data_IF_548143650734
#
_entry.id   IF_548143650734
#
_cell.length_a   1.000
_cell.length_b   1.000
_cell.length_c   1.000
_cell.angle_alpha   90.00
_cell.angle_beta   90.00
_cell.angle_gamma   90.00
#
_symmetry.space_group_name_H-M   'P 1'
#
loop_
_entity.id
_entity.type
_entity.pdbx_description
1 polymer ?
#
# COMPACT_ATOMS: atom_id res chain seq x y z
N UNK A 1 -4.04 8.04 -17.20
CA UNK A 1 -3.69 6.95 -15.45
C UNK A 1 -2.26 8.36 -15.25
N UNK A 2 -1.92 8.53 -13.91
CA UNK A 2 -0.94 9.37 -13.44
C UNK A 2 -0.88 8.35 -12.27
N UNK A 3 0.76 8.06 -11.89
CA UNK A 3 1.13 7.49 -10.61
C UNK A 3 2.15 8.40 -10.23
N UNK A 4 1.69 8.21 -8.49
CA UNK A 4 2.55 8.95 -7.80
C UNK A 4 3.23 8.03 -6.81
N UNK A 5 4.58 7.58 -6.88
CA UNK A 5 5.43 6.23 -5.85
C UNK A 5 5.85 7.30 -4.89
N UNK A 6 6.09 6.24 -3.89
CA UNK A 6 6.85 7.08 -2.66
C UNK A 6 5.99 8.28 -1.62
N UNK A 7 4.83 8.50 -2.02
CA UNK A 7 3.57 9.56 -1.69
C UNK A 7 3.92 10.23 -0.11
N UNK A 8 4.72 10.88 0.42
CA UNK A 8 5.12 11.54 1.60
C UNK A 8 3.39 12.37 1.71
N UNK A 9 4.62 14.00 1.66
CA UNK A 9 4.11 15.01 1.99
C UNK A 9 3.92 15.80 0.48
N UNK A 10 2.75 16.64 -0.04
CA UNK A 10 2.96 17.15 -0.99
C UNK A 10 2.69 18.66 -0.68
N UNK A 11 3.40 19.85 -1.89
CA UNK A 11 3.31 20.84 -1.50
C UNK A 11 1.29 20.75 -1.61
N UNK A 12 0.59 22.30 -1.29
CA UNK A 12 -0.81 22.45 -1.80
C UNK A 12 -0.67 22.38 -2.92
N UNK A 13 -0.16 23.01 -3.91
CA UNK A 13 -0.59 23.47 -5.44
C UNK A 13 -0.23 21.90 -6.06
N UNK A 14 0.94 21.14 -5.92
CA UNK A 14 0.56 20.09 -6.21
C UNK A 14 -0.35 19.41 -6.02
N UNK A 15 -1.13 19.08 -4.96
CA UNK A 15 -2.32 18.07 -4.24
C UNK A 15 -3.28 18.45 -4.85
N UNK A 16 -3.64 19.95 -5.12
CA UNK A 16 -4.43 20.68 -5.88
C UNK A 16 -4.75 20.16 -7.74
N UNK A 17 -3.26 20.25 -8.53
CA UNK A 17 -3.09 20.07 -9.36
C UNK A 17 -3.80 18.82 -9.42
N UNK A 18 -3.40 17.86 -9.02
CA UNK A 18 -3.74 16.38 -8.93
C UNK A 18 -5.24 16.15 -8.62
N UNK A 19 -5.67 16.91 -7.80
CA UNK A 19 -7.53 16.79 -7.57
C UNK A 19 -7.95 17.08 -8.62
N UNK A 20 -7.37 17.99 -9.41
CA UNK A 20 -8.44 18.72 -10.69
C UNK A 20 -7.96 17.75 -11.93
N UNK A 21 -6.74 17.06 -11.99
CA UNK A 21 -6.63 15.85 -13.08
C UNK A 21 -7.27 14.80 -13.03
N UNK A 22 -8.00 14.43 -11.08
CA UNK A 22 -8.27 13.58 -11.33
C UNK A 22 -10.24 14.08 -11.34
N UNK A 23 -10.69 14.44 -11.10
CA UNK A 23 -11.57 15.73 -11.78
C UNK A 23 -12.27 15.83 -12.89
N UNK A 24 -11.12 16.27 -13.64
CA UNK A 24 -11.27 16.28 -15.21
C UNK A 24 -11.28 14.90 -15.89
N UNK A 25 -11.02 13.50 -15.07
CA UNK A 25 -10.82 12.26 -15.76
C UNK A 25 -9.98 11.51 -15.45
N UNK A 26 -9.05 11.95 -14.76
CA UNK A 26 -7.56 11.01 -14.86
C UNK A 26 -7.71 9.89 -13.58
N UNK A 27 -7.09 8.57 -14.51
CA UNK A 27 -7.21 7.94 -13.16
C UNK A 27 -5.77 7.83 -12.10
N UNK A 28 -6.14 8.25 -10.85
CA UNK A 28 -4.87 8.79 -10.25
C UNK A 28 -4.28 7.13 -9.19
N UNK A 29 -3.02 6.74 -9.38
CA UNK A 29 -2.61 5.47 -8.62
C UNK A 29 -1.50 5.99 -7.57
N UNK A 30 -1.95 6.64 -6.00
CA UNK A 30 -0.69 6.82 -5.38
C UNK A 30 -0.39 5.81 -4.31
N UNK A 31 0.99 5.98 -4.42
CA UNK A 31 1.39 4.79 -3.43
C UNK A 31 2.19 4.89 -2.56
N UNK A 32 1.59 5.31 -1.22
CA UNK A 32 2.34 5.97 0.13
C UNK A 32 3.54 5.78 0.44
N UNK A 33 4.66 6.39 1.01
CA UNK A 33 5.54 6.62 1.60
C UNK A 33 5.43 6.51 2.49
N UNK A 34 4.35 6.91 3.24
CA UNK A 34 4.39 7.64 4.90
C UNK A 34 4.78 6.33 5.95
N UNK A 35 4.99 5.06 5.24
CA UNK A 35 6.37 4.30 6.27
C UNK A 35 7.52 4.73 6.35
N UNK A 36 7.69 5.41 6.04
CA UNK A 36 8.94 6.35 6.31
C UNK A 36 9.17 7.67 7.04
N UNK A 37 7.96 8.06 6.87
CA UNK A 37 8.18 9.43 7.72
C UNK A 37 8.19 9.44 9.19
N UNK A 38 8.24 10.70 9.40
CA UNK A 38 8.40 10.71 11.17
C UNK A 38 7.17 11.10 11.61
N UNK A 39 6.62 11.09 12.94
CA UNK A 39 5.30 11.31 13.32
C UNK A 39 4.43 12.44 12.80
N UNK A 40 5.20 13.52 12.84
CA UNK A 40 5.00 14.85 12.37
C UNK A 40 4.46 15.55 11.26
N UNK A 41 5.23 14.75 10.02
CA UNK A 41 5.52 14.04 8.96
C UNK A 41 3.89 13.42 8.08
N UNK A 42 3.82 12.41 9.05
CA UNK A 42 2.61 11.63 9.07
C UNK A 42 1.36 12.20 9.11
N UNK A 43 1.35 13.50 10.15
CA UNK A 43 0.00 13.71 10.59
C UNK A 43 -0.06 14.54 9.43
N UNK A 44 0.76 15.25 8.72
CA UNK A 44 0.28 16.36 7.66
C UNK A 44 0.08 15.48 6.68
N UNK A 45 0.66 14.18 6.56
CA UNK A 45 0.23 13.38 5.03
C UNK A 45 -1.31 13.39 5.00
N UNK A 46 -1.90 12.68 6.06
CA UNK A 46 -2.97 12.04 6.68
C UNK A 46 -3.92 13.33 6.67
N UNK A 47 -3.68 14.83 7.12
CA UNK A 47 -4.37 15.62 6.73
C UNK A 47 -4.41 16.13 5.17
N UNK A 48 -3.48 16.39 4.76
CA UNK A 48 -3.44 16.05 3.25
C UNK A 48 -4.29 15.50 2.37
N UNK A 49 -4.21 13.80 2.68
CA UNK A 49 -4.80 12.81 2.11
C UNK A 49 -6.13 13.36 1.90
N UNK A 50 -6.51 13.39 3.38
CA UNK A 50 -8.03 13.72 3.89
C UNK A 50 -8.90 14.94 3.09
N UNK A 51 -7.60 16.06 3.34
CA UNK A 51 -8.47 17.51 2.86
C UNK A 51 -8.71 16.66 1.50
N UNK A 52 -7.94 16.73 0.21
CA UNK A 52 -7.84 16.29 -1.00
C UNK A 52 -8.44 15.59 -1.72
N UNK A 53 -8.07 14.70 -1.41
CA UNK A 53 -8.92 12.92 -1.27
C UNK A 53 -10.04 12.27 -0.70
N UNK A 54 -10.15 12.89 0.24
CA UNK A 54 -11.60 12.28 1.20
C UNK A 54 -11.21 10.90 1.33
N UNK A 55 -9.82 10.33 1.75
CA UNK A 55 -9.19 9.24 1.90
C UNK A 55 -8.49 9.32 3.48
N UNK A 56 -9.24 8.53 4.33
CA UNK A 56 -8.44 8.43 5.91
C UNK A 56 -7.51 7.38 5.88
N UNK A 57 -6.71 7.61 6.79
CA UNK A 57 -5.20 6.39 6.89
C UNK A 57 -4.95 6.49 8.18
N UNK A 58 -4.88 5.15 8.75
CA UNK A 58 -4.27 4.76 9.84
C UNK A 58 -2.54 4.89 10.14
N UNK A 59 -1.87 4.83 11.47
CA UNK A 59 -0.49 5.05 11.59
C UNK A 59 0.19 3.64 10.90
N UNK A 60 1.31 3.84 10.28
CA UNK A 60 2.21 3.26 9.56
C UNK A 60 2.59 1.33 10.81
N UNK A 61 2.19 0.53 10.54
CA UNK A 61 2.31 -0.51 11.55
C UNK A 61 3.00 -1.00 10.69
N UNK A 62 4.74 -2.00 11.33
CA UNK A 62 5.80 -2.55 11.16
C UNK A 62 4.82 -4.02 11.72
N UNK A 63 5.01 -4.48 10.27
CA UNK A 63 4.91 -6.39 10.33
C UNK A 63 5.73 -6.91 10.80
N UNK A 64 6.99 -6.53 10.79
CA UNK A 64 8.44 -6.88 11.15
C UNK A 64 8.81 -7.20 12.16
N UNK A 65 8.56 -5.87 13.10
CA UNK A 65 8.85 -5.58 14.27
C UNK A 65 8.39 -7.21 15.16
N UNK A 66 7.69 -7.83 15.08
CA UNK A 66 7.43 -9.05 15.85
C UNK A 66 8.67 -10.35 16.17
N UNK A 67 10.02 -9.49 14.85
CA UNK A 67 10.76 -10.47 15.17
C UNK A 67 12.53 -10.32 16.06
N UNK A 68 12.27 -9.08 16.74
CA UNK A 68 13.43 -8.58 17.18
C UNK A 68 13.58 -8.09 18.39
N UNK A 69 13.56 -9.31 19.58
CA UNK A 69 14.27 -9.29 21.04
C UNK A 69 14.32 -10.20 21.49
N UNK A 70 14.82 -11.48 20.48
CA UNK A 70 15.16 -12.79 21.67
C UNK A 70 16.62 -13.21 20.89
N UNK A 71 17.04 -12.93 19.84
CA UNK A 71 18.14 -13.55 18.75
C UNK A 71 19.91 -12.60 19.34
N UNK A 72 19.98 -11.83 20.40
CA UNK A 72 21.14 -11.31 20.42
C UNK A 72 21.85 -11.98 21.57
N UNK A 73 21.56 -12.86 22.28
CA UNK A 73 21.96 -13.80 23.11
C UNK A 73 22.75 -14.77 22.24
N UNK A 74 24.18 -14.70 22.53
CA UNK A 74 25.39 -15.76 22.27
C UNK A 74 25.59 -16.35 23.75
N UNK A 75 24.75 -17.15 23.84
CA UNK A 75 24.52 -17.98 25.07
C UNK A 75 25.45 -19.57 24.27
N UNK A 76 26.52 -19.98 24.29
CA UNK A 76 27.38 -21.17 24.20
C UNK A 76 27.06 -22.01 25.46
N UNK A 77 26.56 -23.35 25.04
CA UNK A 77 26.96 -24.56 25.57
C UNK A 77 25.41 -25.51 24.64
N UNK A 78 26.05 -27.45 24.68
CA UNK A 78 25.08 -28.11 23.48
C UNK A 78 24.13 -28.84 24.52
N UNK A 79 23.50 -29.79 23.80
CA UNK A 79 22.95 -30.62 23.93
C UNK A 79 21.41 -30.78 24.34
N UNK A 80 20.83 -32.19 23.17
CA UNK A 80 19.90 -33.35 23.20
C UNK A 80 18.64 -32.84 22.30
N UNK A 81 18.99 -33.95 21.07
CA UNK A 81 17.36 -33.62 20.21
C UNK A 81 16.29 -33.77 20.89
N UNK A 82 15.48 -32.98 21.16
CA UNK A 82 14.02 -33.10 21.18
C UNK A 82 13.37 -32.48 19.63
N UNK A 83 12.74 -32.82 19.32
CA UNK A 83 12.17 -32.48 18.12
C UNK A 83 10.88 -31.84 18.45
N UNK A 84 11.05 -30.15 18.99
CA UNK A 84 10.13 -29.39 18.80
C UNK A 84 10.11 -28.91 17.37
N UNK A 85 8.44 -29.44 17.73
CA UNK A 85 7.61 -28.49 16.31
C UNK A 85 8.08 -26.70 16.32
N UNK A 86 8.84 -26.71 15.50
CA UNK A 86 9.66 -25.37 15.19
C UNK A 86 8.73 -24.81 14.38
N UNK A 87 7.62 -24.32 15.19
CA UNK A 87 6.52 -24.04 13.59
C UNK A 87 6.42 -22.33 14.37
N UNK A 88 7.69 -21.60 14.08
CA UNK A 88 7.79 -20.27 14.96
C UNK A 88 8.56 -19.63 13.52
N UNK A 89 7.93 -20.45 12.05
CA UNK A 89 8.34 -19.65 10.70
C UNK A 89 7.96 -18.27 10.73
N UNK A 90 9.24 -17.49 10.64
CA UNK A 90 9.01 -16.32 10.35
C UNK A 90 7.96 -15.54 9.03
N UNK A 91 6.60 -15.77 9.32
CA UNK A 91 5.73 -15.54 8.10
C UNK A 91 6.56 -13.70 6.89
N UNK A 92 6.60 -14.61 6.09
CA UNK A 92 6.68 -12.90 5.18
C UNK A 92 5.98 -12.09 5.35
N UNK A 93 5.51 -11.12 5.05
CA UNK A 93 4.33 -10.43 5.19
C UNK A 93 3.65 -9.82 3.22
N UNK A 94 2.62 -10.57 2.99
CA UNK A 94 2.32 -10.44 1.64
C UNK A 94 1.01 -9.74 1.58
N UNK A 95 0.95 -8.74 0.86
CA UNK A 95 -0.29 -7.83 0.60
C UNK A 95 -1.72 -8.88 -0.65
N UNK A 96 -2.84 -9.53 -0.10
CA UNK A 96 -3.09 -9.87 -1.26
C UNK A 96 -4.28 -8.58 -1.96
N UNK A 97 -4.05 -8.56 -3.29
CA UNK A 97 -4.80 -7.59 -4.37
C UNK A 97 -5.98 -8.03 -4.76
N UNK A 98 -6.93 -7.87 -4.66
CA UNK A 98 -8.73 -8.21 -5.16
C UNK A 98 -8.70 -8.01 -6.17
N UNK A 99 -8.52 -6.45 -6.96
CA UNK A 99 -8.87 -5.89 -7.98
C UNK A 99 -7.45 -5.75 -8.45
N UNK A 100 -7.59 -5.12 -9.83
CA UNK A 100 -7.85 -5.56 -10.94
C UNK A 100 -8.31 -7.37 -11.36
N UNK A 101 -7.32 -8.20 -10.60
CA UNK A 101 -7.34 -9.57 -10.50
C UNK A 101 -6.53 -9.94 -8.94
N UNK A 102 -7.16 -11.40 -8.66
CA UNK A 102 -6.81 -11.39 -7.42
C UNK A 102 -5.24 -11.78 -7.80
N UNK A 103 -4.39 -11.33 -6.53
CA UNK A 103 -2.31 -11.94 -6.90
C UNK A 103 -2.17 -11.03 -5.53
N UNK A 104 -0.99 -12.19 -5.17
CA UNK A 104 -0.47 -12.18 -3.69
C UNK A 104 1.01 -11.70 -4.29
N UNK A 105 1.34 -10.36 -3.83
CA UNK A 105 2.33 -9.25 -3.43
C UNK A 105 3.18 -9.35 -2.33
N UNK A 106 4.67 -9.46 -2.42
CA UNK A 106 5.28 -8.96 -1.00
C UNK A 106 5.32 -7.89 -0.59
N UNK A 107 5.15 -7.68 0.67
CA UNK A 107 5.75 -6.20 1.45
C UNK A 107 6.79 -6.52 1.95
N UNK A 108 7.62 -5.54 1.97
CA UNK A 108 9.05 -5.14 2.31
C UNK A 108 9.48 -3.95 3.33
N UNK A 109 8.19 -3.93 3.89
CA UNK A 109 8.43 -2.19 4.71
C UNK A 109 6.95 -2.19 5.97
N UNK A 110 6.57 -0.07 6.51
CA UNK A 110 5.91 -0.65 7.14
C UNK A 110 4.74 0.00 6.51
N UNK A 111 3.07 -0.73 6.64
CA UNK A 111 2.22 -0.71 6.49
C UNK A 111 0.98 0.64 6.84
N UNK A 112 0.51 1.05 5.75
CA UNK A 112 -0.51 2.54 5.82
C UNK A 112 -1.89 1.98 5.48
N UNK A 113 -2.62 1.72 6.86
CA UNK A 113 -3.77 0.62 7.07
C UNK A 113 -5.04 2.08 6.27
N UNK A 114 -5.56 1.64 5.51
CA UNK A 114 -7.12 2.50 4.88
C UNK A 114 -8.23 2.33 5.76
N UNK A 115 -9.18 3.55 6.52
CA UNK A 115 -9.83 3.91 7.35
C UNK A 115 -11.46 4.25 6.40
N UNK A 116 -11.32 4.47 5.37
CA UNK A 116 -12.19 5.39 4.99
C UNK A 116 -13.71 4.09 4.81
N UNK A 117 -14.74 4.67 5.30
CA UNK A 117 -16.12 3.91 4.82
C UNK A 117 -16.43 4.37 3.62
N UNK A 118 -16.14 3.69 2.67
CA UNK A 118 -16.96 4.04 1.52
C UNK A 118 -16.07 3.66 -0.31
N UNK A 119 -14.61 3.53 0.45
CA UNK A 119 -14.16 3.14 -0.64
C UNK A 119 -13.96 1.50 -1.35
N UNK A 120 -13.85 0.87 -2.29
CA UNK A 120 -13.71 -0.46 -2.17
C UNK A 120 -12.53 -1.00 -2.01
N UNK A 121 -12.28 -1.49 -0.92
CA UNK A 121 -10.82 -2.46 -0.20
C UNK A 121 -10.65 -3.15 -1.29
N UNK A 122 -9.45 -2.98 -2.04
CA UNK A 122 -9.03 -3.49 -3.16
C UNK A 122 -7.73 -4.63 -2.44
N UNK A 123 -7.11 -4.51 -1.44
CA UNK A 123 -6.00 -4.78 -0.77
C UNK A 123 -5.91 -4.98 0.68
N UNK A 124 -5.55 -6.19 1.54
CA UNK A 124 -5.24 -6.23 2.43
C UNK A 124 -3.93 -7.21 2.89
N UNK A 125 -3.97 -7.41 4.20
CA UNK A 125 -2.74 -7.61 4.85
C UNK A 125 -3.40 -8.58 6.09
N UNK A 126 -4.57 -9.95 6.41
CA UNK A 126 -4.93 -10.51 6.80
C UNK A 126 -6.42 -9.96 6.89
N UNK A 127 -6.78 -9.44 7.85
CA UNK A 127 -7.87 -8.16 7.98
C UNK A 127 -7.90 -6.99 7.67
N UNK A 128 -6.62 -6.74 8.03
CA UNK A 128 -6.42 -5.41 7.82
C UNK A 128 -6.06 -4.75 6.50
N UNK A 129 -6.97 -3.56 5.73
CA UNK A 129 -7.26 -2.85 4.63
C UNK A 129 -6.08 -2.02 4.59
N UNK A 130 -5.63 -2.45 3.42
CA UNK A 130 -3.97 -1.65 3.14
C UNK A 130 -4.04 -1.32 1.83
N UNK A 131 -5.04 -1.64 0.68
CA UNK A 131 -5.40 -0.40 -0.62
C UNK A 131 -6.81 -0.47 -0.85
N UNK A 132 -7.03 0.89 -1.64
CA UNK A 132 -8.69 1.26 -2.27
C UNK A 132 -8.75 1.50 -3.19
N UNK A 133 -9.63 1.77 -3.36
CA UNK A 133 -9.83 2.49 -4.89
C UNK A 133 -11.47 3.10 -4.64
N UNK A 134 -11.73 4.28 -5.07
CA UNK A 134 -12.75 5.38 -5.04
C UNK A 134 -12.75 5.86 -6.53
N UNK A 135 -13.95 5.56 -7.09
CA UNK A 135 -14.50 5.96 -8.43
C UNK A 135 -15.04 7.20 -8.32
N UNK A 136 -14.78 8.33 -8.92
CA UNK A 136 -15.26 9.07 -8.99
C UNK A 136 -16.20 9.56 -10.50
N UNK A 137 -16.98 10.13 -10.87
CA UNK A 137 -17.40 10.53 -11.56
C UNK A 137 -17.14 10.58 -12.94
N UNK A 138 -15.74 11.09 -13.19
CA UNK A 138 -15.21 11.26 -14.42
C UNK A 138 -13.65 10.36 -14.06
N UNK A 139 -13.14 10.30 -12.58
CA UNK A 139 -11.65 9.98 -12.85
C UNK A 139 -11.85 8.39 -11.83
N UNK A 140 -10.52 8.01 -11.28
CA UNK A 140 -10.52 7.12 -9.96
C UNK A 140 -9.59 7.36 -9.34
N UNK A 141 -9.32 6.73 -7.80
CA UNK A 141 -8.51 7.09 -7.21
C UNK A 141 -8.16 5.49 -6.58
N UNK A 142 -7.31 5.32 -6.28
CA UNK A 142 -6.12 4.07 -6.16
C UNK A 142 -5.27 4.35 -4.85
N UNK A 143 -5.47 4.09 -3.95
CA UNK A 143 -4.41 4.35 -2.85
C UNK A 143 -4.06 2.82 -2.21
N UNK A 144 -2.50 2.61 -2.59
CA UNK A 144 -1.79 1.72 -1.99
C UNK A 144 -0.86 2.23 -0.53
N UNK A 145 -1.50 1.82 0.16
CA UNK A 145 -0.61 1.63 1.72
C UNK A 145 0.48 0.88 1.92
N UNK A 146 1.04 0.07 0.98
CA UNK A 146 1.83 -0.94 1.01
C UNK A 146 2.47 -0.46 -0.21
N UNK A 147 3.62 -0.44 -0.27
CA UNK A 147 4.75 0.04 -1.65
C UNK A 147 4.64 -1.39 -2.60
N UNK A 148 4.35 -1.67 -3.77
CA UNK A 148 5.17 -2.44 -4.55
C UNK A 148 6.16 -2.98 -4.64
N UNK A 149 6.84 -3.03 -3.86
CA UNK A 149 8.65 -2.71 -3.65
C UNK A 149 9.26 -1.57 -4.07
N UNK A 150 10.48 -1.00 -3.37
CA UNK A 150 10.99 0.21 -3.69
C UNK A 150 10.35 1.20 -4.19
N UNK A 151 9.46 1.24 -5.15
CA UNK A 151 8.86 2.69 -5.64
C UNK A 151 8.47 2.24 -7.29
N UNK A 152 7.53 0.79 -7.00
CA UNK A 152 7.33 0.24 -8.54
C UNK A 152 8.66 -0.22 -9.39
N UNK A 153 8.50 -1.35 -9.59
CA UNK A 153 9.35 -2.39 -10.12
C UNK A 153 10.43 -2.80 -9.98
N UNK A 154 10.54 -3.29 -8.46
CA UNK A 154 11.51 -3.93 -7.79
C UNK A 154 11.41 -5.32 -8.30
N UNK A 155 11.23 -5.64 -9.28
CA UNK A 155 11.62 -7.67 -9.76
C UNK A 155 11.10 -8.24 -9.63
N UNK A 156 10.01 -7.92 -9.00
CA UNK A 156 8.67 -8.71 -8.33
C UNK A 156 7.89 -8.57 -9.62
N UNK A 157 7.85 -9.76 -9.92
CA UNK A 157 6.58 -10.25 -11.29
C UNK A 157 5.26 -9.96 -11.41
N UNK A 158 4.89 -10.29 -10.27
CA UNK A 158 3.16 -10.31 -9.45
C UNK A 158 2.88 -8.71 -9.39
N UNK A 159 3.98 -7.60 -8.72
CA UNK A 159 3.68 -6.73 -9.07
C UNK A 159 3.64 -5.55 -10.19
N UNK A 160 4.28 -6.19 -11.02
CA UNK A 160 4.57 -6.01 -12.25
C UNK A 160 3.42 -6.11 -13.03
N UNK A 161 2.71 -7.50 -13.06
CA UNK A 161 1.63 -8.28 -13.80
C UNK A 161 0.60 -7.37 -13.36
N UNK A 162 0.40 -7.21 -11.74
CA UNK A 162 -0.92 -6.57 -11.39
C UNK A 162 -0.68 -5.23 -11.83
N UNK A 163 0.17 -4.31 -11.78
CA UNK A 163 0.42 -2.93 -12.21
C UNK A 163 -0.17 -3.15 -13.79
N UNK A 164 0.27 -3.35 -14.59
CA UNK A 164 0.26 -3.86 -15.84
C UNK A 164 -1.54 -3.66 -16.31
N UNK A 165 -2.20 -4.82 -15.07
CA UNK A 165 -4.08 -5.22 -15.48
C UNK A 165 -4.57 -3.95 -14.93
N UNK A 166 -3.80 -2.72 -13.89
CA UNK A 166 -4.56 -1.83 -13.60
C UNK A 166 -4.68 -0.72 -14.57
N UNK A 167 -3.80 -0.73 -15.09
CA UNK A 167 -3.92 0.77 -16.32
C UNK A 167 -4.75 -0.25 -17.41
N UNK A 168 -4.37 -1.33 -17.90
CA UNK A 168 -5.66 -1.81 -18.79
C UNK A 168 -6.73 -1.88 -18.49
N UNK A 169 -7.56 -2.16 -16.64
CA UNK A 169 -8.50 -2.18 -16.56
C UNK A 169 -9.38 -0.63 -16.52
N UNK A 170 -8.20 0.28 -16.06
CA UNK A 170 -8.85 1.61 -16.05
C UNK A 170 -8.99 2.01 -17.68
N UNK A 171 -8.33 1.85 -18.53
CA UNK A 171 -7.90 2.22 -19.95
C UNK A 171 -9.84 2.04 -20.36
N UNK A 172 -9.92 0.03 -20.07
CA UNK A 172 -11.18 -0.27 -20.53
C UNK A 172 -12.36 0.77 -20.13
N UNK A 173 -12.06 0.95 -18.83
CA UNK A 173 -13.22 1.71 -18.35
C UNK A 173 -13.77 2.99 -18.84
N UNK A 174 -12.48 3.79 -19.46
CA UNK A 174 -12.69 5.02 -20.07
C UNK A 174 -13.44 4.72 -21.50
N UNK A 175 -13.22 3.74 -22.29
CA UNK A 175 -13.32 3.03 -23.33
C UNK A 175 -14.91 2.96 -23.34
N UNK A 176 -15.53 2.53 -22.09
CA UNK A 176 -16.79 2.27 -21.78
C UNK A 176 -17.58 3.58 -21.71
N UNK A 177 -17.09 4.60 -21.83
CA UNK A 177 -17.98 5.87 -21.09
C UNK A 177 -17.42 7.03 -22.25
N UNK A 178 -17.41 6.16 -23.59
CA UNK A 178 -17.18 7.44 -24.99
C UNK A 178 -18.08 6.47 -26.19
#
# INVERSE_FOLDING_TARGET
>A
MALVPGLGTLDPAIAQTLLDLMEGGTHLLLESGAGFLSPAEFSAHQRMLHRYFDLGVGPPIDLWAGNSRADCRFDHRPGSHQRKESDSGKSVPYVNYLWPRETIVRDFSRVVPVLSKGEDIIGRIGPLPVASKKRLANGSLIFLGSPLGPALRAGDLEARSWLGSVTSAETVADFARG
#
